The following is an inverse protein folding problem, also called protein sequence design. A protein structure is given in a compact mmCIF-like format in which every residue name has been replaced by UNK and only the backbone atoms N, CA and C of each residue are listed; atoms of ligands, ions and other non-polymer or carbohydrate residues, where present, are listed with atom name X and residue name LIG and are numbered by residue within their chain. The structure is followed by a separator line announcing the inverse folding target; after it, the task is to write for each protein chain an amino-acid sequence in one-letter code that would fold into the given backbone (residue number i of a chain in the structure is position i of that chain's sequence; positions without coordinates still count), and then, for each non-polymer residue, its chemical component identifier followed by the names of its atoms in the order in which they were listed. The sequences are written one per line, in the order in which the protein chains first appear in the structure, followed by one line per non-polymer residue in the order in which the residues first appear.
data_IF_171502686036
#
_entry.id   IF_171502686036
#
_cell.length_a   1.000
_cell.length_b   1.000
_cell.length_c   1.000
_cell.angle_alpha   90.00
_cell.angle_beta   90.00
_cell.angle_gamma   90.00
#
_symmetry.space_group_name_H-M   'P 1'
#
loop_
_entity.id
_entity.type
_entity.pdbx_description
1 polymer ?
#
# COMPACT_ATOMS: atom_id res chain seq x y z
N UNK A 1 4.22 3.76 14.61
CA UNK A 1 3.10 3.50 13.69
C UNK A 1 3.86 2.53 12.94
N UNK A 2 3.79 1.05 12.31
CA UNK A 2 4.69 0.31 11.91
C UNK A 2 4.61 0.80 10.58
N UNK A 3 5.45 -0.03 9.82
CA UNK A 3 5.82 0.72 8.29
C UNK A 3 5.43 -0.88 7.59
N UNK A 4 4.34 -0.69 6.60
CA UNK A 4 4.66 -1.54 5.44
C UNK A 4 4.65 -1.35 3.95
N UNK A 5 5.15 -2.40 3.74
CA UNK A 5 4.90 -2.41 1.70
C UNK A 5 3.66 -3.29 1.10
N UNK A 6 3.39 -2.58 0.51
CA UNK A 6 1.83 -2.89 -0.20
C UNK A 6 1.98 -3.70 -1.63
N UNK A 7 1.47 -4.63 -1.96
CA UNK A 7 1.09 -4.97 -3.10
C UNK A 7 -0.13 -4.90 -3.93
N UNK A 8 -0.86 -4.42 -4.39
CA UNK A 8 -2.37 -4.57 -5.26
C UNK A 8 -1.93 -5.06 -6.89
N UNK A 9 -2.94 -5.91 -7.09
CA UNK A 9 -2.71 -6.49 -8.66
C UNK A 9 -4.04 -6.79 -8.73
N UNK A 10 -4.27 -6.75 -10.09
CA UNK A 10 -5.03 -7.27 -10.93
C UNK A 10 -4.99 -7.50 -12.49
N UNK A 11 -5.55 -7.85 -12.93
CA UNK A 11 -5.65 -8.52 -14.09
C UNK A 11 -6.25 -7.52 -15.29
N UNK A 12 -6.09 -7.23 -16.49
CA UNK A 12 -6.25 -5.67 -16.82
C UNK A 12 -7.11 -5.58 -17.41
N UNK A 13 -8.57 -6.78 -17.46
CA UNK A 13 -9.65 -6.56 -17.63
C UNK A 13 -10.55 -5.38 -16.54
N UNK A 14 -9.70 -6.34 -15.57
CA UNK A 14 -10.22 -5.15 -14.36
C UNK A 14 -9.52 -3.71 -13.98
N UNK A 15 -9.14 -3.43 -14.58
CA UNK A 15 -8.40 -1.83 -14.50
C UNK A 15 -9.48 -0.53 -14.21
N UNK A 16 -9.28 -0.53 -12.59
CA UNK A 16 -10.25 0.42 -12.64
C UNK A 16 -9.66 1.93 -13.02
N UNK A 17 -8.68 2.47 -13.73
CA UNK A 17 -8.31 3.68 -14.25
C UNK A 17 -9.07 3.41 -15.73
N UNK A 18 -9.22 2.36 -16.59
CA UNK A 18 -10.06 2.60 -17.78
C UNK A 18 -11.58 2.91 -17.43
N UNK A 19 -11.68 3.08 -16.19
CA UNK A 19 -13.31 4.34 -15.97
C UNK A 19 -12.50 5.51 -15.09
N UNK A 20 -12.79 6.60 -16.26
CA UNK A 20 -12.33 7.80 -15.29
C UNK A 20 -12.62 8.31 -14.32
N UNK A 21 -13.92 8.36 -13.49
CA UNK A 21 -14.90 8.35 -12.59
C UNK A 21 -14.34 7.28 -11.20
N UNK A 22 -13.99 5.89 -11.31
CA UNK A 22 -13.57 5.12 -10.56
C UNK A 22 -11.76 5.13 -10.47
N UNK A 23 -11.72 5.44 -11.15
CA UNK A 23 -9.62 5.88 -11.47
C UNK A 23 -10.02 7.26 -10.40
N UNK A 24 -9.93 8.20 -10.85
CA UNK A 24 -9.87 9.39 -9.96
C UNK A 24 -10.73 9.55 -8.20
N UNK A 25 -11.51 8.64 -8.18
CA UNK A 25 -12.03 7.88 -6.99
C UNK A 25 -10.81 7.10 -6.02
N UNK A 26 -10.36 6.28 -6.85
CA UNK A 26 -9.20 5.82 -5.89
C UNK A 26 -7.88 6.68 -5.75
N UNK A 27 -7.27 7.25 -6.94
CA UNK A 27 -6.31 8.29 -6.46
C UNK A 27 -6.79 9.53 -5.47
N UNK A 28 -8.36 9.83 -4.91
CA UNK A 28 -8.12 10.58 -4.23
C UNK A 28 -8.42 10.34 -3.28
N UNK A 29 -8.77 8.72 -2.91
CA UNK A 29 -8.49 8.26 -1.77
C UNK A 29 -7.35 7.64 -1.49
N UNK A 30 -6.41 7.80 -2.20
CA UNK A 30 -4.90 7.39 -1.89
C UNK A 30 -4.46 8.71 -1.59
N UNK A 31 -4.92 10.22 -1.92
CA UNK A 31 -4.48 11.13 -1.74
C UNK A 31 -3.65 11.31 -0.01
N UNK A 32 -2.95 12.30 0.71
CA UNK A 32 -2.22 12.13 1.86
C UNK A 32 -3.07 13.16 2.58
N UNK A 33 -4.02 13.78 2.70
CA UNK A 33 -4.96 14.40 3.25
C UNK A 33 -6.62 13.51 3.50
N UNK A 34 -6.43 12.48 2.64
CA UNK A 34 -7.86 11.41 2.93
C UNK A 34 -6.85 10.34 3.80
N UNK A 35 -5.77 9.65 3.73
CA UNK A 35 -5.13 8.69 4.11
C UNK A 35 -4.77 9.05 5.15
N UNK A 36 -4.69 10.07 5.92
CA UNK A 36 -4.04 10.41 7.68
C UNK A 36 -5.44 10.58 8.03
N UNK A 37 -7.13 10.75 7.92
CA UNK A 37 -8.09 10.72 8.18
C UNK A 37 -8.55 8.95 8.68
N UNK A 38 -8.03 8.57 7.61
CA UNK A 38 -7.93 6.94 8.25
C UNK A 38 -6.40 6.17 9.00
N UNK A 39 -5.81 7.29 9.63
CA UNK A 39 -4.73 6.88 10.55
C UNK A 39 -3.76 6.24 9.58
N UNK A 40 -3.23 6.81 8.30
CA UNK A 40 -2.70 6.06 7.14
C UNK A 40 -1.41 7.08 7.11
N UNK A 41 0.08 6.58 7.27
CA UNK A 41 0.48 8.11 6.44
C UNK A 41 1.53 7.00 5.70
N UNK A 42 0.95 7.71 4.11
CA UNK A 42 1.71 7.10 3.05
C UNK A 42 3.48 8.00 2.78
N UNK A 43 4.11 6.90 2.54
CA UNK A 43 5.22 7.67 2.09
C UNK A 43 6.14 7.43 0.37
N UNK A 44 5.27 6.67 -0.38
CA UNK A 44 5.06 6.56 -1.33
C UNK A 44 4.39 5.70 -2.23
N UNK A 45 3.61 5.86 -3.46
CA UNK A 45 3.40 5.04 -3.85
C UNK A 45 3.63 4.78 -5.92
N UNK A 46 3.79 3.55 -6.71
CA UNK A 46 3.78 3.49 -8.19
C UNK A 46 2.92 2.34 -8.60
N UNK A 47 2.32 2.65 -9.54
CA UNK A 47 2.68 1.51 -11.04
C UNK A 47 3.52 1.11 -11.47
N UNK A 48 3.56 -0.23 -11.79
CA UNK A 48 4.59 -0.67 -12.38
C UNK A 48 4.15 -0.26 -13.90
N UNK A 49 4.69 -0.19 -15.05
CA UNK A 49 4.19 0.36 -15.99
C UNK A 49 3.84 -1.21 -17.03
N UNK A 50 2.12 -1.08 -17.53
CA UNK A 50 1.58 -1.92 -17.89
C UNK A 50 1.52 -3.26 -17.13
N UNK A 51 2.19 -3.32 -16.02
CA UNK A 51 1.78 -4.74 -15.53
C UNK A 51 0.69 -5.00 -14.50
N UNK A 52 -0.44 -3.67 -14.32
CA UNK A 52 -1.34 -3.74 -13.50
C UNK A 52 -1.05 -3.89 -11.94
N UNK A 53 0.10 -3.16 -11.67
CA UNK A 53 0.43 -3.53 -10.20
C UNK A 53 0.87 -2.44 -9.72
N UNK A 54 0.37 -2.08 -8.61
CA UNK A 54 0.17 -1.08 -7.52
C UNK A 54 1.42 -1.52 -6.65
N UNK A 55 2.70 -0.43 -6.25
CA UNK A 55 3.56 -0.94 -4.83
C UNK A 55 2.70 0.54 -4.31
N UNK A 56 2.78 0.01 -2.87
CA UNK A 56 2.36 1.28 -1.51
C UNK A 56 3.37 0.90 -0.77
N UNK A 57 4.02 2.27 -0.32
CA UNK A 57 4.86 2.34 1.25
C UNK A 57 3.91 3.30 2.27
N UNK A 58 3.60 2.59 3.21
CA UNK A 58 2.71 3.48 3.80
C UNK A 58 3.07 2.59 5.84
N UNK A 59 3.05 3.85 6.73
CA UNK A 59 2.89 3.90 7.87
C UNK A 59 1.28 3.58 8.50
N UNK A 60 0.87 2.40 9.26
CA UNK A 60 -0.52 1.99 9.80
C UNK A 60 -0.35 1.81 11.23
N UNK A 61 -1.25 1.90 12.17
CA UNK A 61 -1.41 1.12 13.34
C UNK A 61 -0.74 -0.13 13.70
N UNK A 62 -1.53 -0.78 13.05
CA UNK A 62 -1.35 -2.36 12.40
C UNK A 62 -1.50 -2.52 10.87
N UNK A 63 -1.63 -4.14 10.59
CA UNK A 63 -1.70 -4.49 9.34
C UNK A 63 -3.03 -4.30 8.81
N UNK A 64 -4.31 -4.68 10.18
CA UNK A 64 -5.29 -4.62 9.39
C UNK A 64 -5.86 -3.34 9.33
N UNK A 65 -5.79 -2.46 9.93
CA UNK A 65 -6.24 -0.96 9.16
C UNK A 65 -5.97 -0.85 7.85
N UNK A 66 -4.61 -1.16 7.35
CA UNK A 66 -4.28 -0.72 6.23
C UNK A 66 -4.80 -2.09 5.01
N UNK A 67 -4.99 -3.06 5.47
CA UNK A 67 -5.97 -4.04 4.71
C UNK A 67 -7.40 -3.18 4.64
N UNK A 68 -7.41 -2.54 5.41
CA UNK A 68 -8.92 -2.06 5.48
C UNK A 68 -9.26 -0.54 4.78
N UNK A 69 -8.18 0.30 4.93
CA UNK A 69 -8.21 0.62 4.03
C UNK A 69 -8.20 0.82 2.66
N UNK A 70 -7.51 -0.65 2.36
CA UNK A 70 -7.04 -0.89 0.78
C UNK A 70 -8.07 -1.56 0.30
N UNK A 71 -9.70 -1.72 0.71
CA UNK A 71 -10.47 -2.53 0.51
C UNK A 71 -11.30 -1.98 -0.93
N UNK A 72 -11.20 -0.76 -1.22
CA UNK A 72 -11.23 -0.20 -2.55
C UNK A 72 -10.65 -1.13 -3.72
N UNK A 73 -9.17 -1.16 -3.51
CA UNK A 73 -8.60 -1.59 -4.57
C UNK A 73 -8.87 -3.08 -4.42
N UNK A 74 -9.25 -3.54 -3.54
CA UNK A 74 -9.60 -5.19 -3.23
C UNK A 74 -11.15 -5.68 -4.07
N UNK A 75 -11.74 -4.66 -4.42
CA UNK A 75 -12.60 -4.80 -5.41
C UNK A 75 -12.40 -5.14 -7.03
N UNK A 76 -10.78 -4.70 -7.04
CA UNK A 76 -10.30 -4.62 -8.20
C UNK A 76 -9.34 -6.23 -8.51
N UNK A 77 -8.77 -6.14 -7.75
CA UNK A 77 -7.56 -7.18 -7.45
C UNK A 77 -7.46 -7.86 -6.04
N UNK A 78 -6.22 -8.52 -6.07
CA UNK A 78 -5.10 -8.66 -4.69
C UNK A 78 -5.03 -7.97 -4.48
N UNK A 79 -4.96 -7.94 -2.80
CA UNK A 79 -3.94 -6.69 -2.19
C UNK A 79 -3.27 -7.56 -0.97
N UNK A 80 -2.26 -7.54 -1.32
CA UNK A 80 -0.95 -8.24 0.27
C UNK A 80 -0.97 -7.04 0.80
N UNK A 81 -0.31 -7.01 2.09
CA UNK A 81 0.59 -6.46 2.87
C UNK A 81 1.67 -6.83 3.54
N UNK A 82 2.73 -6.31 3.75
CA UNK A 82 3.71 -6.91 4.53
C UNK A 82 4.38 -6.04 5.22
N UNK A 83 4.60 -6.91 6.90
CA UNK A 83 5.33 -6.06 7.93
C UNK A 83 6.89 -5.46 7.20
N UNK A 84 7.49 -4.07 6.98
CA UNK A 84 8.71 -3.39 6.49
C UNK A 84 9.28 -2.98 7.96
N UNK A 85 10.75 -2.75 7.47
CA UNK A 85 11.52 -2.10 8.26
C UNK A 85 12.37 -0.87 7.22
N UNK A 86 12.56 0.35 7.80
CA UNK A 86 13.42 0.50 7.25
C UNK A 86 15.06 0.07 6.61
N UNK A 87 15.74 0.02 5.78
CA UNK A 87 16.54 -0.01 5.39
C UNK A 87 18.09 0.36 6.56
N UNK A 88 17.75 1.69 7.11
CA UNK A 88 19.31 1.90 8.28
C UNK A 88 18.79 1.70 9.37
N UNK A 89 17.11 0.79 9.87
CA UNK A 89 17.42 -0.29 11.11
C UNK A 89 17.76 -1.35 10.52
N UNK A 90 18.02 -2.30 9.58
CA UNK A 90 18.23 -3.43 9.01
C UNK A 90 19.93 -3.12 9.55
N UNK A 91 20.33 -2.15 9.00
CA UNK A 91 22.67 -1.52 9.18
C UNK A 91 22.31 -1.82 10.49
N UNK A 92 21.80 -0.93 11.28
CA UNK A 92 21.96 -0.32 12.89
C UNK A 92 21.65 -1.66 13.00
N UNK A 93 20.94 -2.63 13.48
CA UNK A 93 21.07 -3.92 14.02
C UNK A 93 21.80 -5.02 13.43
N UNK A 94 22.50 -4.90 12.34
CA UNK A 94 23.81 -5.82 11.70
C UNK A 94 23.01 -7.14 10.97
N UNK A 95 21.77 -7.19 10.40
CA UNK A 95 21.26 -7.87 9.51
C UNK A 95 19.20 -7.51 9.46
N UNK A 96 18.84 -8.67 8.27
CA UNK A 96 17.64 -8.38 8.14
C UNK A 96 16.78 -9.40 9.07
N UNK A 97 17.28 -10.22 9.97
CA UNK A 97 16.29 -11.04 10.49
C UNK A 97 15.73 -10.60 11.51
N UNK A 98 14.21 -10.99 11.63
CA UNK A 98 13.90 -10.51 12.05
C UNK A 98 14.05 -10.40 13.59
N UNK A 99 14.38 -9.53 14.79
CA UNK A 99 14.61 -9.96 16.38
C UNK A 99 13.40 -10.67 17.02
N UNK A 100 14.18 -11.84 17.03
CA UNK A 100 12.94 -12.67 18.13
C UNK A 100 13.54 -11.89 19.68
N UNK A 101 12.07 -11.51 20.16
CA UNK A 101 12.18 -10.95 21.28
C UNK A 101 11.50 -12.44 22.02
#
# INVERSE_FOLDING_TARGET
MALFVVRHQHPAERCPARDPQMGQMLLAHLAEPNARQYGINIHGEAVIEGQHTLYLIAEAEDQSKLESFLQPFAQAGTVEVWPAVECAAVVARGGCEAVRI
#
